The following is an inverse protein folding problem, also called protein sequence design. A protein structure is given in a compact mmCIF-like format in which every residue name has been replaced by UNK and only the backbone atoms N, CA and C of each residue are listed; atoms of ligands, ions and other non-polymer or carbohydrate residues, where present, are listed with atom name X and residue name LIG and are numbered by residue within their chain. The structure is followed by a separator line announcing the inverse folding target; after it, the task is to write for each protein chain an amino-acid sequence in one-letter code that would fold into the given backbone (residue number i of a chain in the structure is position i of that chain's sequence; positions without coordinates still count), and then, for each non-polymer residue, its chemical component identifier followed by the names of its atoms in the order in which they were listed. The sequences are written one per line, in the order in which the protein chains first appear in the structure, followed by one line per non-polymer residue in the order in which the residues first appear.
data_IF_727496687251
#
_entry.id   IF_727496687251
#
_cell.length_a   1.000
_cell.length_b   1.000
_cell.length_c   1.000
_cell.angle_alpha   90.00
_cell.angle_beta   90.00
_cell.angle_gamma   90.00
#
_symmetry.space_group_name_H-M   'P 1'
#
loop_
_entity.id
_entity.type
_entity.pdbx_description
1 polymer ?
#
# COMPACT_ATOMS: atom_id res chain seq x y z
N UNK A 1 3.12 16.11 -20.88
CA UNK A 1 3.49 14.93 -20.16
C UNK A 1 4.39 15.40 -18.97
N UNK A 2 5.13 16.32 -18.52
CA UNK A 2 5.34 16.68 -17.15
C UNK A 2 4.40 16.57 -16.62
N UNK A 3 3.31 17.58 -16.55
CA UNK A 3 2.54 17.32 -15.17
C UNK A 3 1.67 16.37 -15.75
N UNK A 4 1.71 15.27 -16.48
CA UNK A 4 1.09 13.65 -15.71
C UNK A 4 2.04 12.71 -14.61
N UNK A 5 3.55 12.98 -14.96
CA UNK A 5 4.46 12.30 -14.19
C UNK A 5 4.95 13.54 -13.10
N UNK A 6 4.98 14.93 -12.69
CA UNK A 6 5.57 15.58 -11.62
C UNK A 6 4.37 16.66 -10.99
N UNK A 7 2.94 16.17 -11.71
CA UNK A 7 1.78 16.89 -11.01
C UNK A 7 1.83 18.63 -11.34
N UNK A 8 2.88 18.84 -12.14
CA UNK A 8 3.14 20.54 -12.40
C UNK A 8 3.87 21.06 -11.37
N UNK A 9 4.92 20.41 -10.42
CA UNK A 9 5.47 21.05 -8.95
C UNK A 9 4.77 21.51 -8.20
N UNK A 10 3.73 21.65 -8.29
CA UNK A 10 2.77 22.77 -7.33
C UNK A 10 2.08 21.99 -6.52
N UNK A 11 1.82 20.65 -6.38
CA UNK A 11 1.02 19.96 -5.14
C UNK A 11 1.74 19.77 -3.45
N UNK A 12 1.04 19.97 -3.06
CA UNK A 12 0.09 19.86 -2.02
C UNK A 12 1.66 19.15 -1.03
N UNK A 13 2.57 19.37 -0.66
CA UNK A 13 3.36 18.35 0.04
C UNK A 13 2.97 17.20 1.03
N UNK A 14 2.03 17.60 1.69
CA UNK A 14 1.00 16.84 2.53
C UNK A 14 0.42 15.59 1.87
N UNK A 15 -0.10 16.09 0.89
CA UNK A 15 -1.18 15.05 0.03
C UNK A 15 0.10 14.34 -0.33
N UNK A 16 1.06 14.90 -1.37
CA UNK A 16 2.07 13.45 -1.46
C UNK A 16 2.93 12.92 -0.64
N UNK A 17 2.58 13.28 0.72
CA UNK A 17 3.33 12.34 1.66
C UNK A 17 2.12 11.58 2.19
N UNK A 18 0.87 11.65 2.38
CA UNK A 18 -0.27 11.16 1.91
C UNK A 18 -0.53 9.90 1.29
N UNK A 19 -0.41 10.43 -0.02
CA UNK A 19 -0.46 9.37 -1.19
C UNK A 19 0.72 8.68 -1.35
N UNK A 20 2.03 8.64 -0.82
CA UNK A 20 3.41 8.08 -0.74
C UNK A 20 2.92 7.02 0.25
N UNK A 21 1.91 7.46 1.63
CA UNK A 21 1.70 6.34 2.32
C UNK A 21 0.73 5.34 2.33
N UNK A 22 -0.33 5.75 1.79
CA UNK A 22 -1.32 5.21 1.31
C UNK A 22 -0.92 4.08 0.12
N UNK A 23 0.06 4.39 -0.83
CA UNK A 23 0.52 3.83 -1.62
C UNK A 23 1.17 2.65 -1.44
N UNK A 24 2.03 2.70 0.16
CA UNK A 24 2.90 1.63 0.95
C UNK A 24 1.98 0.95 1.49
N UNK A 25 0.66 1.32 1.84
CA UNK A 25 -0.12 0.58 2.93
C UNK A 25 -1.69 0.01 1.71
N UNK A 26 -1.00 -1.30 1.73
CA UNK A 26 -1.53 -2.58 0.56
C UNK A 26 -2.53 -3.15 1.63
N UNK A 27 -4.33 -3.29 0.72
CA UNK A 27 -4.96 -4.32 1.50
C UNK A 27 -4.75 -5.51 1.77
N UNK A 28 -3.67 -5.79 1.48
CA UNK A 28 -3.44 -7.19 1.95
C UNK A 28 -2.11 -7.04 3.52
N UNK A 29 -1.89 -5.95 3.57
CA UNK A 29 -1.12 -5.46 4.54
C UNK A 29 -2.58 -5.20 5.97
N UNK A 30 -3.39 -4.34 5.03
CA UNK A 30 -4.56 -3.54 6.17
C UNK A 30 -5.46 -5.31 6.69
N UNK A 31 -5.25 -6.88 6.06
CA UNK A 31 -5.88 -7.48 6.17
C UNK A 31 -4.93 -8.27 7.18
N UNK A 32 -4.01 -8.55 6.81
CA UNK A 32 -2.92 -9.64 7.19
C UNK A 32 -2.16 -9.15 8.82
N UNK A 33 -2.00 -7.70 8.72
CA UNK A 33 -1.52 -7.11 10.25
C UNK A 33 -2.26 -7.81 11.18
N UNK A 34 -3.78 -6.72 11.34
CA UNK A 34 -4.68 -7.58 12.38
C UNK A 34 -4.93 -8.79 12.60
N UNK A 35 -5.29 -9.39 11.43
CA UNK A 35 -5.35 -10.93 11.52
C UNK A 35 -3.81 -12.07 12.06
N UNK A 36 -2.63 -11.32 11.54
CA UNK A 36 -1.64 -11.91 12.15
C UNK A 36 -1.33 -11.69 14.14
N UNK A 37 -1.94 -10.64 14.26
CA UNK A 37 -1.72 -9.83 15.57
C UNK A 37 -2.94 -10.85 16.57
N UNK A 38 -3.67 -10.98 15.68
CA UNK A 38 -4.70 -11.78 16.52
C UNK A 38 -3.85 -13.30 16.43
N UNK A 39 -3.17 -13.97 16.16
CA UNK A 39 -2.90 -14.93 16.23
C UNK A 39 -1.59 -15.14 16.65
N UNK A 40 -0.78 -14.38 16.16
CA UNK A 40 0.80 -14.29 17.01
C UNK A 40 1.13 -13.34 18.33
N UNK A 41 0.24 -12.58 18.05
CA UNK A 41 0.72 -11.58 18.92
C UNK A 41 1.26 -10.47 18.15
N UNK A 42 1.98 -9.11 19.49
CA UNK A 42 2.36 -7.69 18.12
C UNK A 42 3.45 -8.21 17.96
N UNK A 43 4.40 -9.46 17.93
CA UNK A 43 5.71 -9.08 17.28
C UNK A 43 6.47 -8.72 16.39
N UNK A 44 5.28 -8.78 15.45
CA UNK A 44 5.20 -8.28 13.81
C UNK A 44 5.40 -6.66 13.93
N UNK A 45 4.73 -6.39 14.67
CA UNK A 45 4.68 -4.36 14.82
C UNK A 45 5.87 -4.27 15.49
N UNK A 46 6.99 -4.49 15.65
CA UNK A 46 8.39 -4.07 16.06
C UNK A 46 8.55 -3.64 15.21
N UNK A 47 9.06 -4.58 13.81
CA UNK A 47 9.11 -4.64 12.74
C UNK A 47 8.67 -3.11 12.01
N UNK A 48 7.84 -2.95 12.71
CA UNK A 48 6.79 -1.23 12.15
C UNK A 48 8.00 -0.09 12.76
N UNK A 49 8.19 -0.46 14.00
CA UNK A 49 9.30 0.58 14.50
C UNK A 49 10.79 1.00 13.74
N UNK A 50 10.84 0.04 12.60
CA UNK A 50 11.70 0.56 11.72
C UNK A 50 12.02 1.49 11.08
N UNK A 51 10.16 1.33 10.68
CA UNK A 51 9.94 2.64 9.59
C UNK A 51 10.20 3.97 9.88
N UNK A 52 9.87 4.26 10.59
CA UNK A 52 10.70 5.77 10.85
C UNK A 52 12.08 6.07 10.89
N UNK A 53 13.06 4.78 10.74
CA UNK A 53 14.64 5.25 10.90
C UNK A 53 14.37 5.22 9.25
N UNK A 54 13.72 4.20 8.37
CA UNK A 54 14.26 4.30 7.11
C UNK A 54 13.90 5.02 6.47
N UNK A 55 12.31 6.52 7.09
CA UNK A 55 11.83 7.25 6.11
C UNK A 55 12.70 8.43 6.62
N UNK A 56 13.42 8.54 7.85
CA UNK A 56 14.65 9.76 8.61
C UNK A 56 15.78 9.60 7.11
N UNK A 57 16.18 7.99 7.10
CA UNK A 57 17.30 7.76 6.25
C UNK A 57 16.89 8.28 4.83
N UNK A 58 16.12 8.06 3.98
CA UNK A 58 15.24 7.80 2.98
C UNK A 58 15.50 10.05 2.54
N UNK A 59 14.34 10.54 3.63
CA UNK A 59 14.22 11.82 3.35
C UNK A 59 15.12 12.56 3.50
N UNK A 60 15.97 12.50 4.37
CA UNK A 60 17.15 13.39 4.68
C UNK A 60 18.37 13.33 4.00
N UNK A 61 19.16 11.82 3.62
CA UNK A 61 20.44 10.86 2.64
C UNK A 61 20.38 10.93 1.74
N UNK A 62 19.08 10.25 1.21
CA UNK A 62 18.90 9.64 -0.06
C UNK A 62 18.55 10.59 -1.04
N UNK A 63 17.06 11.20 -0.72
CA UNK A 63 16.27 12.07 -1.85
C UNK A 63 17.01 13.61 -1.90
N UNK A 64 17.70 14.15 -1.29
CA UNK A 64 18.68 14.97 -1.58
C UNK A 64 19.65 14.77 -2.43
N UNK A 65 20.41 13.41 -2.95
CA UNK A 65 20.97 13.09 -3.82
C UNK A 65 20.58 12.64 -5.01
N UNK A 66 19.24 12.21 -4.50
CA UNK A 66 18.82 11.43 -6.18
C UNK A 66 17.85 12.88 -6.70
N UNK A 67 17.26 13.93 -6.04
CA UNK A 67 16.63 14.81 -6.85
C UNK A 67 17.77 15.54 -7.46
N UNK A 68 19.30 15.83 -7.55
CA UNK A 68 20.21 16.40 -7.94
C UNK A 68 20.53 15.78 -9.79
N UNK A 69 20.36 14.33 -9.95
CA UNK A 69 20.18 13.84 -10.86
C UNK A 69 19.22 14.35 -11.97
N UNK A 70 18.17 14.85 -11.49
CA UNK A 70 16.57 15.39 -12.37
C UNK A 70 16.24 14.01 -13.19
N UNK A 71 16.38 13.15 -12.73
CA UNK A 71 16.06 11.40 -13.29
C UNK A 71 14.36 11.96 -13.36
N UNK A 72 13.59 10.92 -14.06
CA UNK A 72 12.10 10.46 -14.23
C UNK A 72 11.80 9.29 -13.64
N UNK A 73 12.64 8.38 -13.94
CA UNK A 73 12.68 6.90 -13.60
C UNK A 73 14.01 7.05 -12.54
N UNK A 74 13.82 5.68 -11.41
CA UNK A 74 14.99 5.62 -10.33
C UNK A 74 16.00 4.34 -11.69
N UNK A 75 15.39 4.11 -12.89
CA UNK A 75 16.60 2.88 -13.24
C UNK A 75 17.32 3.80 -14.15
N UNK A 76 17.09 5.23 -14.46
CA UNK A 76 17.67 5.93 -15.50
C UNK A 76 19.11 6.06 -14.64
N UNK A 77 19.44 6.58 -12.77
CA UNK A 77 20.64 6.57 -12.55
C UNK A 77 21.24 5.10 -12.73
N UNK A 78 20.54 3.90 -12.86
CA UNK A 78 21.44 2.59 -13.37
C UNK A 78 22.32 2.56 -14.90
N UNK A 79 21.46 3.31 -15.63
CA UNK A 79 22.03 4.01 -17.30
C UNK A 79 23.37 4.18 -16.98
N UNK A 80 23.39 5.77 -16.40
CA UNK A 80 24.61 6.20 -16.13
C UNK A 80 25.93 5.51 -15.62
N UNK A 81 25.65 4.10 -14.87
CA UNK A 81 26.96 4.14 -14.25
C UNK A 81 27.17 2.34 -14.80
N UNK A 82 25.87 1.82 -15.42
CA UNK A 82 25.71 0.26 -15.41
C UNK A 82 25.24 -0.03 -17.51
N UNK A 83 25.54 1.38 -17.68
CA UNK A 83 24.48 1.11 -19.52
C UNK A 83 23.68 0.59 -19.39
N UNK A 84 22.73 1.29 -20.40
CA UNK A 84 21.01 0.64 -21.14
C UNK A 84 20.86 -0.46 -21.05
N UNK A 85 21.50 -1.57 -21.07
CA UNK A 85 21.31 -3.57 -20.80
C UNK A 85 20.73 -3.44 -19.72
N UNK A 86 21.32 -3.07 -18.32
CA UNK A 86 21.30 -2.91 -16.72
C UNK A 86 19.75 -1.75 -16.26
N UNK A 87 19.57 -0.98 -17.40
CA UNK A 87 18.10 -0.06 -17.41
C UNK A 87 16.87 -1.26 -17.73
N UNK A 88 17.02 -1.67 -18.85
CA UNK A 88 16.31 -2.59 -19.48
C UNK A 88 15.79 -3.28 -19.08
N UNK A 89 16.91 -3.97 -18.37
CA UNK A 89 16.88 -5.48 -16.72
C UNK A 89 15.83 -5.25 -15.82
N UNK A 90 16.36 -3.82 -14.99
CA UNK A 90 15.78 -3.48 -13.96
C UNK A 90 14.34 -2.85 -14.49
N UNK A 91 14.26 -2.61 -15.33
CA UNK A 91 12.59 -1.93 -15.67
C UNK A 91 11.76 -3.21 -16.30
N UNK A 92 12.78 -3.95 -16.79
CA UNK A 92 11.64 -5.22 -16.87
C UNK A 92 11.47 -6.44 -15.83
N UNK A 93 12.07 -6.41 -15.14
CA UNK A 93 11.89 -7.09 -13.91
C UNK A 93 10.93 -6.54 -13.13
N UNK A 94 11.20 -5.15 -12.68
CA UNK A 94 10.25 -4.34 -11.64
C UNK A 94 8.90 -4.23 -12.42
N UNK A 95 8.81 -4.59 -13.82
CA UNK A 95 7.15 -4.35 -14.33
C UNK A 95 6.76 -5.84 -14.46
N UNK A 96 7.09 -6.49 -14.41
CA UNK A 96 7.10 -8.36 -14.09
C UNK A 96 6.85 -8.33 -12.59
N UNK A 97 7.40 -8.48 -11.64
CA UNK A 97 7.23 -7.87 -10.36
C UNK A 97 6.10 -7.31 -9.99
N UNK A 98 5.55 -6.03 -10.51
CA UNK A 98 4.71 -5.35 -9.98
C UNK A 98 3.19 -6.01 -10.91
N UNK A 99 3.64 -6.34 -11.87
CA UNK A 99 2.09 -7.29 -12.80
C UNK A 99 1.65 -8.43 -11.71
N UNK A 100 2.72 -9.05 -11.37
CA UNK A 100 2.26 -10.20 -10.58
C UNK A 100 1.47 -9.92 -9.41
N UNK A 101 2.35 -8.63 -8.24
CA UNK A 101 2.16 -7.82 -7.50
C UNK A 101 0.13 -7.24 -7.65
N UNK A 102 -0.05 -6.81 -8.64
CA UNK A 102 -0.94 -6.01 -9.15
C UNK A 102 -2.46 -7.13 -9.44
N UNK A 103 -1.95 -8.43 -9.95
CA UNK A 103 -2.81 -9.33 -10.27
C UNK A 103 -3.43 -9.76 -8.97
N UNK A 104 -2.16 -10.49 -8.02
CA UNK A 104 -2.80 -10.82 -6.46
C UNK A 104 -3.82 -9.59 -6.00
N UNK A 105 -3.34 -8.52 -6.01
CA UNK A 105 -4.45 -7.57 -5.34
C UNK A 105 -5.73 -7.65 -5.68
N UNK A 106 -5.87 -7.43 -7.24
CA UNK A 106 -6.91 -7.09 -7.83
C UNK A 106 -7.82 -8.72 -7.46
N UNK A 107 -7.34 -9.48 -7.75
CA UNK A 107 -7.89 -10.73 -6.79
C UNK A 107 -8.44 -11.28 -5.90
N UNK A 108 -7.99 -10.44 -4.74
CA UNK A 108 -7.76 -10.60 -3.20
C UNK A 108 -9.29 -9.22 -2.67
N UNK A 109 -8.78 -7.94 -3.80
CA UNK A 109 -9.85 -7.26 -3.29
C UNK A 109 -11.04 -7.41 -4.22
N UNK A 110 -11.28 -8.38 -5.29
CA UNK A 110 -12.41 -8.83 -5.60
C UNK A 110 -13.16 -9.89 -5.29
N UNK A 111 -12.36 -10.73 -4.42
CA UNK A 111 -13.05 -11.78 -3.82
C UNK A 111 -13.48 -11.00 -2.32
N UNK A 112 -13.11 -10.14 -1.74
CA UNK A 112 -13.70 -9.11 -0.63
C UNK A 112 -14.92 -8.69 -1.20
N UNK A 113 -14.63 -7.64 -2.11
CA UNK A 113 -16.50 -7.70 -3.01
C UNK A 113 -17.39 -8.50 -3.23
N UNK A 114 -17.28 -9.50 -3.53
CA UNK A 114 -18.01 -10.85 -4.27
C UNK A 114 -18.63 -11.26 -2.36
N UNK A 115 -17.70 -11.56 -1.49
CA UNK A 115 -18.07 -11.80 -0.16
C UNK A 115 -19.08 -10.96 0.19
N UNK A 116 -18.69 -9.52 0.04
CA UNK A 116 -19.58 -8.13 0.96
C UNK A 116 -20.63 -8.47 0.15
N UNK A 117 -21.02 -8.26 -1.55
CA UNK A 117 -22.25 -8.47 -1.72
C UNK A 117 -23.45 -9.91 -1.92
N UNK A 118 -22.56 -10.99 -1.33
CA UNK A 118 -23.33 -12.18 -0.62
C UNK A 118 -23.44 -12.78 -2.20
N UNK A 119 -22.54 -12.83 -3.18
CA UNK A 119 -22.38 -13.58 -4.66
C UNK A 119 -21.21 -14.64 -4.82
N UNK A 120 -21.91 -15.73 -5.48
CA UNK A 120 -21.33 -17.12 -5.66
C UNK A 120 -19.42 -16.42 -6.26
N UNK A 121 -18.68 -17.52 -5.89
CA UNK A 121 -17.40 -17.55 -6.25
C UNK A 121 -16.50 -17.24 -7.78
N UNK A 122 -17.71 -17.58 -8.46
CA UNK A 122 -17.51 -17.98 -9.64
C UNK A 122 -18.04 -16.68 -10.82
N UNK A 123 -18.34 -15.58 -9.78
CA UNK A 123 -18.24 -14.50 -10.26
C UNK A 123 -17.04 -13.76 -9.92
N UNK A 124 -16.40 -13.63 -9.10
CA UNK A 124 -14.82 -13.15 -8.75
C UNK A 124 -14.01 -12.52 -9.84
N UNK A 125 -14.06 -13.24 -11.28
CA UNK A 125 -13.58 -12.86 -12.38
C UNK A 125 -14.02 -11.70 -13.18
N UNK A 126 -15.34 -11.49 -12.83
CA UNK A 126 -16.23 -10.75 -13.38
C UNK A 126 -16.30 -9.66 -12.82
N UNK A 127 -16.20 -9.11 -10.94
CA UNK A 127 -15.90 -8.21 -10.22
C UNK A 127 -14.49 -7.91 -10.44
N UNK A 128 -14.12 -8.75 -10.50
CA UNK A 128 -11.85 -8.24 -11.12
C UNK A 128 -11.92 -7.58 -12.04
N UNK A 129 -12.31 -7.84 -13.23
CA UNK A 129 -12.35 -7.36 -14.55
C UNK A 129 -13.33 -6.04 -14.87
N UNK A 130 -14.30 -5.61 -13.98
CA UNK A 130 -14.88 -4.62 -14.37
C UNK A 130 -14.34 -3.63 -13.38
N UNK A 131 -14.08 -3.76 -11.92
CA UNK A 131 -12.84 -3.09 -11.26
C UNK A 131 -11.68 -2.78 -11.58
N UNK A 132 -10.96 -3.51 -12.58
CA UNK A 132 -9.86 -3.60 -13.16
C UNK A 132 -9.76 -1.94 -13.86
N UNK A 133 -11.19 -2.69 -14.76
CA UNK A 133 -10.85 -1.55 -16.46
C UNK A 133 -11.53 0.13 -15.57
N UNK A 134 -12.46 -0.11 -14.11
CA UNK A 134 -12.79 1.24 -13.93
C UNK A 134 -11.28 1.68 -13.25
N UNK A 135 -10.42 1.13 -12.81
CA UNK A 135 -9.28 1.54 -12.26
C UNK A 135 -8.32 2.44 -13.22
N UNK A 136 -8.11 1.66 -14.51
CA UNK A 136 -7.61 1.79 -15.40
C UNK A 136 -7.86 3.04 -16.23
N UNK A 137 -9.26 3.13 -16.59
CA UNK A 137 -9.88 4.29 -16.72
C UNK A 137 -9.56 5.19 -16.10
N UNK A 138 -9.91 5.68 -14.97
CA UNK A 138 -9.71 6.82 -14.35
C UNK A 138 -8.36 6.90 -13.59
N UNK A 139 -7.57 6.29 -13.55
CA UNK A 139 -5.86 6.88 -13.61
C UNK A 139 -5.55 7.20 -14.44
N UNK A 140 -5.80 6.61 -16.12
CA UNK A 140 -5.69 6.79 -17.48
C UNK A 140 -6.00 8.69 -17.63
N UNK A 141 -6.95 8.91 -17.10
CA UNK A 141 -7.92 10.03 -17.34
C UNK A 141 -7.35 11.37 -16.64
N UNK A 142 -7.09 10.58 -15.10
CA UNK A 142 -6.51 11.91 -14.56
C UNK A 142 -5.49 12.41 -13.74
N UNK A 143 -4.29 11.35 -14.25
CA UNK A 143 -2.84 11.30 -14.51
C UNK A 143 -2.83 11.38 -12.88
N UNK A 144 -1.49 11.34 -12.40
CA UNK A 144 -0.57 11.46 -10.77
C UNK A 144 -1.91 12.87 -10.05
N UNK A 145 -2.29 13.58 -10.57
CA UNK A 145 -2.75 14.49 -9.56
C UNK A 145 -4.49 13.60 -8.61
N UNK A 146 -5.27 13.18 -10.08
CA UNK A 146 -6.10 11.91 -9.76
C UNK A 146 -5.80 11.08 -8.60
N UNK A 147 -5.00 10.33 -8.72
CA UNK A 147 -4.17 9.37 -7.92
C UNK A 147 -3.62 9.55 -6.58
N UNK A 148 -3.36 10.75 -6.38
CA UNK A 148 -3.01 11.43 -5.33
C UNK A 148 -4.01 11.90 -4.35
N UNK A 149 -5.24 12.14 -4.88
CA UNK A 149 -6.64 12.62 -4.42
C UNK A 149 -7.39 11.29 -4.12
N UNK A 150 -7.37 10.22 -4.71
CA UNK A 150 -8.15 8.92 -4.59
C UNK A 150 -7.22 8.75 -3.40
N UNK A 151 -5.87 8.36 -3.29
CA UNK A 151 -4.94 8.08 -2.51
C UNK A 151 -5.18 8.54 -1.00
N UNK A 152 -5.30 10.23 -1.00
CA UNK A 152 -5.75 10.47 0.39
C UNK A 152 -7.83 9.99 1.12
N UNK A 153 -8.57 10.12 -0.05
CA UNK A 153 -9.82 9.40 0.20
C UNK A 153 -9.40 8.12 0.70
N UNK A 154 -8.92 7.08 0.24
CA UNK A 154 -8.73 5.86 0.58
C UNK A 154 -8.12 6.08 2.28
N UNK A 155 -7.44 6.48 2.52
CA UNK A 155 -6.64 6.81 3.41
C UNK A 155 -7.38 7.27 4.48
N UNK A 156 -8.25 7.95 4.35
CA UNK A 156 -9.21 8.66 5.38
C UNK A 156 -10.05 7.84 5.19
N UNK A 157 -10.62 6.89 4.25
CA UNK A 157 -11.47 5.57 4.66
C UNK A 157 -11.08 4.43 5.17
N UNK A 158 -9.95 4.24 4.85
CA UNK A 158 -9.02 3.07 5.48
C UNK A 158 -8.45 3.44 7.36
N UNK A 159 -8.61 4.73 7.46
CA UNK A 159 -8.34 4.95 9.06
C UNK A 159 -9.47 4.95 9.64
N UNK A 160 -10.21 5.58 9.27
CA UNK A 160 -11.68 5.70 9.39
C UNK A 160 -12.30 4.67 10.00
N UNK A 161 -12.11 3.24 9.05
CA UNK A 161 -12.48 1.89 9.31
C UNK A 161 -11.86 1.07 9.93
N UNK A 162 -10.15 1.53 10.39
CA UNK A 162 -9.85 0.72 11.72
C UNK A 162 -10.42 1.78 12.90
N UNK A 163 -10.96 2.69 13.02
CA UNK A 163 -11.18 3.07 13.83
C UNK A 163 -12.41 3.03 14.10
N UNK A 164 -13.66 2.61 13.61
CA UNK A 164 -14.72 2.11 13.75
C UNK A 164 -14.70 0.30 14.34
N UNK A 165 -13.80 -0.25 13.53
CA UNK A 165 -12.96 -1.67 14.38
C UNK A 165 -13.19 -1.44 15.55
N UNK A 166 -12.27 -0.62 16.38
CA UNK A 166 -11.70 -0.50 17.30
C UNK A 166 -13.10 0.20 18.46
N UNK A 167 -13.82 0.60 18.00
CA UNK A 167 -15.00 1.16 18.81
C UNK A 167 -15.59 0.48 18.67
N UNK A 168 -16.18 -0.83 18.19
CA UNK A 168 -17.49 -1.77 17.52
C UNK A 168 -16.51 -2.95 18.60
N UNK A 169 -15.54 -3.50 18.64
CA UNK A 169 -15.12 -4.03 19.69
C UNK A 169 -15.26 -3.71 21.18
N UNK A 170 -14.76 -2.79 21.27
CA UNK A 170 -14.03 -1.79 22.72
C UNK A 170 -15.86 -1.67 23.20
N UNK A 171 -17.11 -1.61 22.19
CA UNK A 171 -18.09 -1.81 22.49
C UNK A 171 -18.75 -2.96 23.16
N UNK A 172 -18.72 -3.93 22.02
CA UNK A 172 -19.23 -5.55 22.36
C UNK A 172 -18.47 -5.73 23.27
N UNK A 173 -17.43 -5.54 23.74
CA UNK A 173 -16.33 -6.10 24.93
C UNK A 173 -16.36 -5.62 26.23
N UNK A 174 -17.48 -4.70 26.23
CA UNK A 174 -17.86 -3.89 27.35
C UNK A 174 -17.06 -2.55 27.88
N UNK A 175 -15.89 -2.67 27.30
CA UNK A 175 -14.44 -1.22 27.43
C UNK A 175 -13.35 -2.44 26.84
N UNK A 176 -11.93 -1.62 27.22
CA UNK A 176 -10.77 -1.97 26.97
C UNK A 176 -10.15 -3.03 27.34
N UNK A 177 -11.53 -3.83 27.74
CA UNK A 177 -10.83 -5.20 28.80
C UNK A 177 -9.81 -6.37 27.47
N UNK A 178 -10.60 -6.16 26.40
CA UNK A 178 -10.17 -6.83 24.99
C UNK A 178 -8.71 -6.80 24.81
N UNK A 179 -8.03 -5.42 25.12
CA UNK A 179 -6.81 -5.07 25.10
C UNK A 179 -5.87 -5.80 25.97
N UNK A 180 -4.74 -7.28 25.71
CA UNK A 180 -3.84 -7.43 25.99
C UNK A 180 -3.12 -6.89 27.30
N UNK A 181 -3.10 -7.14 28.31
CA UNK A 181 -2.21 -6.63 29.64
C UNK A 181 -0.90 -7.15 29.43
N UNK A 182 -0.95 -8.76 29.15
CA UNK A 182 0.18 -9.42 29.23
C UNK A 182 0.19 -10.46 28.00
N UNK A 183 1.13 -11.00 28.15
CA UNK A 183 1.54 -11.60 26.97
C UNK A 183 0.89 -13.11 26.93
N UNK A 184 0.16 -13.43 25.91
CA UNK A 184 -0.28 -14.99 26.29
C UNK A 184 0.12 -16.06 25.74
N UNK A 185 0.48 -17.21 26.14
CA UNK A 185 1.32 -17.91 25.55
C UNK A 185 1.18 -18.81 24.24
N UNK A 186 -0.44 -18.57 23.75
CA UNK A 186 -0.68 -18.72 22.25
C UNK A 186 -0.08 -18.35 21.30
N UNK A 187 0.74 -16.85 21.58
CA UNK A 187 1.60 -16.04 20.93
C UNK A 187 3.09 -17.12 20.56
N UNK A 188 3.61 -17.87 21.31
CA UNK A 188 5.05 -18.25 21.16
C UNK A 188 4.95 -19.42 19.91
N UNK A 189 3.66 -20.12 19.44
CA UNK A 189 3.74 -21.08 18.71
C UNK A 189 3.22 -20.29 17.04
N UNK A 190 4.93 -20.07 16.40
CA UNK A 190 4.31 -19.78 14.79
C UNK A 190 4.45 -21.51 14.05
N UNK A 191 3.85 -21.72 12.97
CA UNK A 191 4.11 -22.71 12.42
C UNK A 191 4.97 -22.56 11.43
N UNK A 192 6.20 -23.10 11.74
CA UNK A 192 7.23 -22.95 10.99
C UNK A 192 6.68 -23.73 8.78
#
# INVERSE_FOLDING_TARGET
MQDYFTGGGNMNPMLIGVSLFATLLSTISYLSVPGEAAGKGPVNQISLLGLPVVFFVVAYLMLPIYMKFRVTSAYELLEEKLGLGLRLLGATMFLALRLVWMTLLVYLAAEAMTVMMGLDPKWIPVVAAVTGVVAVIYTSLGGLQAVVITDFLQTVLLFGGALLVVATVTYDFGGFGWIPTGWHANWDSQPL
#
